data_IF_091434973363
#
_entry.id   IF_091434973363
#
_cell.length_a   1.000
_cell.length_b   1.000
_cell.length_c   1.000
_cell.angle_alpha   90.00
_cell.angle_beta   90.00
_cell.angle_gamma   90.00
#
_symmetry.space_group_name_H-M   'P 1'
#
loop_
_entity.id
_entity.type
_entity.pdbx_description
1 polymer ?
#
# COMPACT_ATOMS: atom_id res chain seq x y z
N UNK A 1 4.55 2.08 -12.84
CA UNK A 1 5.96 2.18 -12.96
C UNK A 1 5.79 3.69 -12.56
N UNK A 2 5.56 4.60 -13.29
CA UNK A 2 5.30 6.19 -13.47
C UNK A 2 5.41 6.94 -11.55
N UNK A 3 4.81 6.41 -11.12
CA UNK A 3 4.68 6.49 -9.93
C UNK A 3 5.53 6.39 -9.09
N UNK A 4 6.18 5.04 -9.36
CA UNK A 4 7.48 4.45 -8.50
C UNK A 4 8.90 5.22 -8.74
N UNK A 5 9.11 5.85 -10.33
CA UNK A 5 10.09 6.37 -10.97
C UNK A 5 9.84 7.90 -10.56
N UNK A 6 8.77 8.41 -9.96
CA UNK A 6 8.68 9.81 -9.91
C UNK A 6 9.01 10.30 -8.23
N UNK A 7 8.88 8.74 -7.31
CA UNK A 7 9.06 8.84 -5.75
C UNK A 7 10.77 8.45 -5.66
N UNK A 8 10.99 7.40 -6.81
CA UNK A 8 12.73 7.37 -6.54
C UNK A 8 13.54 8.64 -7.22
N UNK A 9 13.14 9.09 -8.08
CA UNK A 9 13.51 10.25 -8.98
C UNK A 9 13.86 11.66 -7.67
N UNK A 10 12.47 11.79 -6.63
CA UNK A 10 12.43 12.80 -5.54
C UNK A 10 13.41 12.14 -4.64
N UNK A 11 13.61 11.18 -4.25
CA UNK A 11 14.49 10.43 -3.15
C UNK A 11 16.16 10.97 -3.47
N UNK A 12 16.26 10.30 -4.36
CA UNK A 12 17.66 11.11 -5.44
C UNK A 12 17.87 12.05 -5.27
N UNK A 13 17.31 12.64 -5.77
CA UNK A 13 17.36 14.49 -5.69
C UNK A 13 17.64 14.94 -4.62
N UNK A 14 16.62 14.74 -3.32
CA UNK A 14 16.77 14.80 -2.12
C UNK A 14 17.87 14.03 -1.48
N UNK A 15 18.51 13.15 -1.57
CA UNK A 15 19.73 12.67 -0.98
C UNK A 15 20.96 13.58 -1.73
N UNK A 16 21.29 14.14 -3.28
CA UNK A 16 21.77 14.46 -3.44
C UNK A 16 22.02 16.30 -2.93
N UNK A 17 21.07 16.29 -2.73
CA UNK A 17 20.72 17.79 -1.44
C UNK A 17 20.93 17.86 0.01
N UNK A 18 21.74 16.61 -0.09
CA UNK A 18 22.25 16.44 1.45
C UNK A 18 20.82 15.81 2.64
N UNK A 19 19.80 15.31 1.90
CA UNK A 19 18.89 14.57 3.05
C UNK A 19 19.05 13.37 3.34
N UNK A 20 18.18 12.76 3.73
CA UNK A 20 17.98 11.56 4.30
C UNK A 20 16.34 11.31 3.92
N UNK A 21 15.70 10.68 2.72
CA UNK A 21 14.75 10.93 2.63
C UNK A 21 14.44 8.68 2.78
N UNK A 22 12.83 9.21 3.82
CA UNK A 22 12.47 7.75 4.07
C UNK A 22 11.37 6.84 3.44
N UNK A 23 11.57 6.81 1.43
CA UNK A 23 10.39 6.95 1.17
C UNK A 23 9.61 5.40 1.76
N UNK A 24 8.39 5.69 1.46
CA UNK A 24 7.88 4.42 1.55
C UNK A 24 6.61 3.95 0.84
N UNK A 25 6.58 3.14 -0.11
CA UNK A 25 5.42 2.41 -1.30
C UNK A 25 4.68 0.94 -0.73
N UNK A 26 3.27 1.82 -0.97
CA UNK A 26 2.52 1.16 -0.89
C UNK A 26 1.02 0.55 -1.84
N UNK A 27 1.46 -0.39 -1.78
CA UNK A 27 0.30 -1.42 -3.40
C UNK A 27 -0.94 -1.47 -2.38
N UNK A 28 -2.26 -1.03 -3.10
CA UNK A 28 -3.61 -1.05 -2.24
C UNK A 28 -4.08 -2.21 -2.63
N UNK A 29 -5.29 -2.37 -2.28
CA UNK A 29 -6.40 -3.45 -2.92
C UNK A 29 -5.82 -4.85 -3.28
N UNK A 30 -4.36 -5.25 -2.52
CA UNK A 30 -4.16 -6.58 -2.35
C UNK A 30 -4.92 -7.68 -1.66
N UNK A 31 -5.51 -8.91 -2.17
CA UNK A 31 -6.21 -9.98 -2.01
C UNK A 31 -4.97 -10.92 -1.81
N UNK A 32 -4.44 -10.87 -2.20
CA UNK A 32 -3.06 -12.22 -2.37
C UNK A 32 -2.00 -11.67 -2.37
N UNK A 33 -0.78 -13.08 -2.14
CA UNK A 33 0.35 -12.86 -2.00
C UNK A 33 0.87 -12.60 -3.38
N UNK A 34 0.10 -13.50 -4.34
CA UNK A 34 0.58 -13.16 -6.04
C UNK A 34 0.54 -11.84 -6.35
N UNK A 35 -0.28 -11.43 -6.05
CA UNK A 35 -0.62 -9.99 -6.54
C UNK A 35 0.50 -9.15 -5.62
N UNK A 36 0.28 -8.70 -4.94
CA UNK A 36 1.51 -8.17 -4.40
C UNK A 36 3.12 -8.75 -5.04
N UNK A 37 3.08 -9.61 -4.99
CA UNK A 37 4.35 -9.73 -5.63
C UNK A 37 5.09 -9.67 -6.79
N UNK A 38 3.70 -9.53 -7.98
CA UNK A 38 4.23 -8.95 -9.09
C UNK A 38 3.95 -7.63 -9.36
N UNK A 39 3.49 -6.45 -8.56
CA UNK A 39 3.47 -5.60 -8.52
C UNK A 39 4.48 -5.19 -7.83
N UNK A 40 5.18 -5.70 -7.13
CA UNK A 40 6.24 -5.58 -6.37
C UNK A 40 7.33 -5.32 -6.85
N UNK A 41 7.89 -6.49 -7.96
CA UNK A 41 8.73 -6.93 -8.59
C UNK A 41 8.80 -5.91 -9.73
N UNK A 42 7.74 -4.82 -10.67
CA UNK A 42 8.15 -4.04 -11.37
C UNK A 42 8.59 -3.10 -10.57
N UNK A 43 7.83 -2.32 -9.08
CA UNK A 43 8.48 -1.76 -8.76
C UNK A 43 9.97 -1.03 -7.76
N UNK A 44 10.25 -2.70 -7.99
CA UNK A 44 12.21 -2.67 -7.83
C UNK A 44 12.35 -2.87 -8.96
N UNK A 45 12.25 -3.24 -10.22
CA UNK A 45 13.15 -2.84 -11.33
C UNK A 45 13.20 -1.61 -11.49
N UNK A 46 12.11 -0.64 -11.31
CA UNK A 46 12.14 1.18 -11.75
C UNK A 46 12.80 1.47 -10.38
N UNK A 47 13.15 1.15 -9.04
CA UNK A 47 13.77 1.37 -7.98
C UNK A 47 15.30 1.07 -8.80
N UNK A 48 15.52 0.29 -8.84
CA UNK A 48 17.20 -0.57 -9.10
C UNK A 48 16.95 0.39 -10.36
N UNK A 49 16.57 0.39 -11.41
CA UNK A 49 16.90 1.64 -12.63
C UNK A 49 17.40 2.74 -12.31
N UNK A 50 16.64 3.72 -11.16
CA UNK A 50 16.67 4.86 -10.84
C UNK A 50 18.11 4.65 -9.85
N UNK A 51 18.38 3.52 -8.94
CA UNK A 51 19.87 3.79 -8.03
C UNK A 51 21.06 3.56 -9.07
N UNK A 52 20.84 2.84 -10.11
CA UNK A 52 21.89 2.68 -10.97
C UNK A 52 22.15 4.02 -12.14
N UNK A 53 21.39 4.25 -12.11
CA UNK A 53 21.26 5.48 -13.18
C UNK A 53 22.21 6.91 -11.74
N UNK A 54 21.64 7.20 -10.65
CA UNK A 54 21.80 7.85 -9.70
C UNK A 54 23.22 7.61 -9.21
N UNK A 55 23.40 6.31 -9.14
CA UNK A 55 24.76 5.78 -8.03
C UNK A 55 24.48 5.86 -6.98
N UNK A 56 23.19 5.80 -6.01
CA UNK A 56 22.88 5.58 -4.55
C UNK A 56 21.66 5.18 -4.42
N UNK A 57 21.80 4.31 -3.34
CA UNK A 57 21.14 3.55 -2.70
C UNK A 57 19.59 4.05 -2.21
N UNK A 58 18.54 3.67 -2.22
CA UNK A 58 17.42 4.88 -1.93
C UNK A 58 16.95 4.14 -0.42
N UNK A 59 16.89 2.67 -0.47
CA UNK A 59 16.39 2.40 1.08
C UNK A 59 14.83 2.66 1.00
N UNK A 60 14.28 2.30 -0.04
CA UNK A 60 12.42 2.82 -0.40
C UNK A 60 12.13 1.44 0.06
N UNK A 61 11.04 1.07 1.29
CA UNK A 61 10.74 0.10 1.84
C UNK A 61 9.44 -0.26 0.45
N UNK A 62 9.06 -1.33 0.04
CA UNK A 62 7.39 -1.89 -0.51
C UNK A 62 6.97 -2.60 0.70
N UNK A 63 5.66 -2.03 0.70
CA UNK A 63 4.46 -2.74 1.71
C UNK A 63 3.27 -2.49 0.86
N UNK A 64 2.30 -2.73 1.80
CA UNK A 64 0.63 -3.08 1.12
C UNK A 64 -0.17 -2.47 2.11
N UNK A 65 -1.03 -2.70 1.57
CA UNK A 65 -2.80 -1.72 2.63
C UNK A 65 -3.08 -3.36 3.05
N UNK A 66 -3.39 -3.26 3.96
CA UNK A 66 -4.47 -4.47 4.33
C UNK A 66 -5.38 -3.96 4.57
N UNK A 67 -6.45 -3.90 3.51
CA UNK A 67 -7.72 -3.20 3.04
C UNK A 67 -8.75 -4.51 2.69
N UNK A 68 -8.54 -5.82 2.22
CA UNK A 68 -9.57 -6.67 2.07
C UNK A 68 -9.58 -7.92 3.03
N UNK A 69 -10.75 -8.71 3.60
CA UNK A 69 -10.56 -9.46 4.34
C UNK A 69 -9.64 -10.53 3.76
N UNK A 70 -9.66 -11.31 2.56
CA UNK A 70 -9.03 -12.00 2.09
C UNK A 70 -7.68 -11.59 2.34
N UNK A 71 -7.06 -10.56 2.38
CA UNK A 71 -5.63 -10.00 2.84
C UNK A 71 -5.28 -10.82 4.39
N UNK A 72 -6.01 -9.85 5.37
CA UNK A 72 -6.26 -10.41 6.66
C UNK A 72 -6.14 -11.50 7.19
N UNK A 73 -6.84 -12.09 6.20
CA UNK A 73 -7.24 -14.03 6.32
C UNK A 73 -5.71 -14.74 6.04
N UNK A 74 -4.91 -14.51 5.13
CA UNK A 74 -3.85 -14.74 4.57
C UNK A 74 -2.87 -13.75 5.04
N UNK A 75 -2.51 -12.81 6.00
CA UNK A 75 -1.68 -11.88 6.39
C UNK A 75 -0.24 -12.47 6.33
N UNK A 76 -0.58 -13.90 7.26
CA UNK A 76 1.05 -14.37 6.79
C UNK A 76 1.83 -15.12 6.09
N UNK A 77 1.17 -15.48 4.60
CA UNK A 77 1.68 -14.92 3.52
C UNK A 77 1.81 -14.13 2.44
N UNK A 78 1.34 -12.98 3.25
CA UNK A 78 1.17 -11.59 2.27
C UNK A 78 2.68 -11.01 3.07
N UNK A 79 2.95 -11.12 4.79
CA UNK A 79 4.29 -10.86 5.00
C UNK A 79 5.27 -11.57 4.57
N UNK A 80 5.30 -12.17 4.19
CA UNK A 80 6.35 -12.48 3.22
C UNK A 80 7.16 -11.91 2.01
N UNK A 81 6.28 -11.01 1.59
CA UNK A 81 6.67 -10.16 0.01
C UNK A 81 6.58 -8.81 0.99
N UNK A 82 5.88 -8.35 1.93
CA UNK A 82 5.53 -7.23 2.53
C UNK A 82 6.52 -6.48 3.36
N UNK A 83 7.30 -5.26 3.66
CA UNK A 83 8.22 -5.13 4.83
C UNK A 83 7.29 -4.40 5.21
N UNK A 84 6.18 -3.84 5.10
CA UNK A 84 5.42 -3.00 6.56
C UNK A 84 3.51 -3.16 5.73
N UNK A 85 2.91 -3.39 7.03
CA UNK A 85 1.07 -3.07 6.66
C UNK A 85 0.75 -1.89 7.30
N UNK A 86 -0.19 -1.15 6.41
CA UNK A 86 -1.45 -0.03 6.42
C UNK A 86 -2.24 -0.43 6.61
N UNK A 87 -2.83 -0.79 7.82
CA UNK A 87 -4.66 -1.08 8.18
C UNK A 87 -5.57 -0.17 7.13
N UNK A 88 -6.08 -0.28 6.04
CA UNK A 88 -6.85 0.40 5.00
C UNK A 88 -8.51 0.61 6.01
N UNK A 89 -8.53 0.47 7.19
CA UNK A 89 -9.91 0.35 7.59
C UNK A 89 -11.31 0.90 7.33
N UNK A 90 -11.12 2.24 6.26
CA UNK A 90 -12.37 2.35 5.65
C UNK A 90 -13.09 1.31 4.64
N UNK A 91 -12.04 0.84 3.89
CA UNK A 91 -12.37 -0.20 2.80
C UNK A 91 -12.88 -1.48 3.80
N UNK A 92 -11.43 -1.80 4.71
CA UNK A 92 -11.73 -2.98 5.21
C UNK A 92 -13.22 -2.82 5.65
N UNK A 93 -13.54 -2.08 6.79
CA UNK A 93 -14.74 -1.87 7.57
C UNK A 93 -15.96 -2.18 6.31
N UNK A 94 -15.89 -1.61 5.35
CA UNK A 94 -16.60 -1.51 4.32
C UNK A 94 -17.13 -3.14 4.16
N UNK A 95 -16.03 -3.50 3.46
CA UNK A 95 -15.96 -5.24 3.01
C UNK A 95 -16.22 -5.86 4.14
N UNK A 96 -15.73 -5.92 5.24
CA UNK A 96 -16.28 -6.76 6.17
C UNK A 96 -17.52 -6.70 6.28
N UNK A 97 -18.36 -5.51 6.25
CA UNK A 97 -19.58 -5.31 6.93
C UNK A 97 -20.60 -5.89 5.79
N UNK A 98 -20.04 -5.92 4.65
CA UNK A 98 -20.89 -5.78 2.75
C UNK A 98 -21.65 -4.71 2.83
N UNK A 99 -20.88 -3.80 3.31
CA UNK A 99 -22.15 -2.22 3.05
C UNK A 99 -20.93 -0.92 1.93
N UNK A 100 -21.56 -0.07 1.37
CA UNK A 100 -20.82 0.81 0.40
C UNK A 100 -21.35 1.98 1.50
N UNK A 101 -20.57 3.01 2.04
CA UNK A 101 -20.29 3.77 3.29
C UNK A 101 -21.08 4.51 2.22
N UNK A 102 -21.49 5.19 1.42
CA UNK A 102 -21.97 6.42 0.35
C UNK A 102 -23.50 5.74 0.57
N UNK A 103 -23.92 4.44 0.41
CA UNK A 103 -25.53 4.07 0.66
C UNK A 103 -25.95 4.02 1.98
N UNK A 104 -24.75 3.77 3.11
CA UNK A 104 -25.09 3.00 4.24
C UNK A 104 -25.23 3.92 5.32
N UNK A 105 -25.03 5.24 5.14
CA UNK A 105 -25.21 6.67 5.81
C UNK A 105 -26.62 7.34 5.85
N UNK A 106 -27.00 7.01 4.40
CA UNK A 106 -28.41 7.48 4.15
C UNK A 106 -29.54 6.62 4.14
N UNK A 107 -29.43 5.63 4.88
CA UNK A 107 -29.99 4.28 4.58
C UNK A 107 -30.70 3.78 6.05
N UNK A 108 -29.88 3.01 6.60
CA UNK A 108 -30.28 2.11 7.81
C UNK A 108 -29.53 2.34 9.09
N UNK A 109 -28.17 3.42 8.81
CA UNK A 109 -27.45 2.92 9.96
C UNK A 109 -28.19 3.89 11.77
N UNK A 110 -28.37 4.92 10.83
CA UNK A 110 -29.59 5.57 12.34
C UNK A 110 -30.24 4.68 12.68
N UNK A 111 -31.09 3.49 12.39
CA UNK A 111 -32.09 2.81 12.61
C UNK A 111 -31.34 1.91 13.64
N UNK A 112 -29.86 1.28 13.42
CA UNK A 112 -29.11 0.54 14.03
C UNK A 112 -28.74 1.30 15.30
N UNK A 113 -28.36 2.21 15.29
CA UNK A 113 -27.90 2.90 16.68
C UNK A 113 -28.89 3.26 17.65
N UNK A 114 -30.13 3.53 16.65
CA UNK A 114 -31.31 4.00 17.93
C UNK A 114 -31.48 2.60 18.58
N UNK A 115 -31.40 1.47 18.16
CA UNK A 115 -32.15 -0.02 18.88
C UNK A 115 -31.01 -0.34 18.91
N UNK A 116 -29.60 0.24 18.85
CA UNK A 116 -28.24 -0.40 19.35
C UNK A 116 -27.09 -1.13 18.91
#
# INVERSE_FOLDING_TARGET
TMQVRAIAEAAAHRRENGGDPRGEIMIPLVGTVQELELVREEAEEVIASIESEQGTDLGISLGTMIELPRAALTAGQIAEAAQFFSFGTNDLTQTVWGFSRDDVEASFFTAYLEKG
#
